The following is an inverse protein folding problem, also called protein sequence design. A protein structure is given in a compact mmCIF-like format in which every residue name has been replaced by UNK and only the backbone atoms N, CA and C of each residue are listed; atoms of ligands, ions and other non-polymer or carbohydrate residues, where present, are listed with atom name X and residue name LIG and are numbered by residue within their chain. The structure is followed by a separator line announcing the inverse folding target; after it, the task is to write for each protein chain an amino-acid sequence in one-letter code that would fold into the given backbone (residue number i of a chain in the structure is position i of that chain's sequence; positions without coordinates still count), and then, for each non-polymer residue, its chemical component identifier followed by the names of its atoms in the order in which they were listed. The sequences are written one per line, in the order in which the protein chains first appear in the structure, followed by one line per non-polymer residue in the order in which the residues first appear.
data_IF_291402005624
#
_entry.id   IF_291402005624
#
_cell.length_a   1.000
_cell.length_b   1.000
_cell.length_c   1.000
_cell.angle_alpha   90.00
_cell.angle_beta   90.00
_cell.angle_gamma   90.00
#
_symmetry.space_group_name_H-M   'P 1'
#
loop_
_entity.id
_entity.type
_entity.pdbx_description
1 polymer ?
#
# COMPACT_ATOMS: atom_id res chain seq x y z
N UNK A 1 -2.72 60.83 24.11
CA UNK A 1 -2.16 59.07 24.47
C UNK A 1 -3.23 58.25 25.33
N UNK A 2 -3.87 57.71 24.22
CA UNK A 2 -4.78 56.45 24.28
C UNK A 2 -5.47 55.62 24.11
N UNK A 3 -5.61 56.47 22.61
CA UNK A 3 -6.73 55.75 21.19
C UNK A 3 -6.39 55.17 20.18
N UNK A 4 -5.31 54.96 19.99
CA UNK A 4 -4.01 55.23 18.69
C UNK A 4 -3.57 53.05 18.86
N UNK A 5 -3.86 52.07 19.72
CA UNK A 5 -3.27 51.14 20.27
C UNK A 5 -4.48 50.11 20.44
N UNK A 6 -5.19 50.29 19.71
CA UNK A 6 -6.55 49.15 19.60
C UNK A 6 -7.01 48.54 18.65
N UNK A 7 -6.63 49.03 17.58
CA UNK A 7 -6.64 48.76 16.04
C UNK A 7 -5.86 48.34 15.55
N UNK A 8 -4.66 47.37 16.16
CA UNK A 8 -3.76 46.75 15.37
C UNK A 8 -3.08 45.18 16.20
N UNK A 9 -4.52 44.71 16.68
CA UNK A 9 -4.16 43.85 17.63
C UNK A 9 -5.71 43.10 17.62
N UNK A 10 -6.55 43.66 16.26
CA UNK A 10 -7.90 42.81 15.66
C UNK A 10 -7.88 42.65 14.67
N UNK A 11 -6.61 42.50 13.90
CA UNK A 11 -6.45 41.89 12.72
C UNK A 11 -5.40 40.58 12.31
N UNK A 12 -5.41 40.21 13.50
CA UNK A 12 -3.91 38.78 14.16
C UNK A 12 -5.53 37.59 13.91
N UNK A 13 -6.89 37.86 14.19
CA UNK A 13 -7.53 36.54 14.82
C UNK A 13 -8.44 36.13 13.91
N UNK A 14 -8.64 36.90 12.28
CA UNK A 14 -9.46 36.35 11.27
C UNK A 14 -8.73 35.86 9.87
N UNK A 15 -8.57 34.49 10.29
CA UNK A 15 -8.17 33.82 8.65
C UNK A 15 -6.71 32.50 9.52
N UNK A 16 -6.86 32.36 10.39
CA UNK A 16 -6.31 30.52 10.72
C UNK A 16 -7.57 29.71 10.34
N UNK A 17 -7.94 29.61 9.18
CA UNK A 17 -8.28 28.60 8.00
C UNK A 17 -6.65 28.04 8.03
N UNK A 18 -6.61 26.55 9.32
CA UNK A 18 -5.76 25.72 8.82
C UNK A 18 -6.54 24.78 8.69
N UNK A 19 -6.77 25.44 7.02
CA UNK A 19 -6.62 23.98 5.79
C UNK A 19 -5.99 23.70 6.09
N UNK A 20 -5.14 22.69 6.83
CA UNK A 20 -4.35 22.00 7.19
C UNK A 20 -4.25 21.16 5.36
N UNK A 21 -3.15 22.30 4.36
CA UNK A 21 -2.54 21.42 3.44
C UNK A 21 -2.11 20.16 3.04
N UNK A 22 -3.00 18.97 3.53
CA UNK A 22 -2.39 17.64 3.54
C UNK A 22 -1.32 17.74 2.98
N UNK A 23 -0.62 17.36 3.69
CA UNK A 23 0.90 17.56 3.03
C UNK A 23 1.40 16.34 1.75
N UNK A 24 2.05 16.28 1.13
CA UNK A 24 2.57 15.70 -0.18
C UNK A 24 2.84 14.27 0.33
N UNK A 25 4.14 14.47 1.82
CA UNK A 25 3.75 13.31 2.38
C UNK A 25 2.45 12.12 3.22
N UNK A 26 1.43 13.26 3.29
CA UNK A 26 0.16 12.17 3.93
C UNK A 26 -0.44 11.63 2.88
N UNK A 27 -0.61 12.12 1.41
CA UNK A 27 -0.97 11.38 0.30
C UNK A 27 -0.35 9.95 -0.14
N UNK A 28 1.38 10.35 -0.08
CA UNK A 28 1.91 9.17 -0.07
C UNK A 28 2.12 8.17 0.75
N UNK A 29 1.83 8.07 1.81
CA UNK A 29 1.40 7.26 3.24
C UNK A 29 0.14 6.63 2.75
N UNK A 30 -1.42 7.58 2.26
CA UNK A 30 -2.19 7.11 2.23
C UNK A 30 -2.38 6.03 0.59
N UNK A 31 -1.41 6.21 -0.13
CA UNK A 31 -1.01 5.26 -1.05
C UNK A 31 -0.64 3.99 -0.76
N UNK A 32 0.46 3.83 0.47
CA UNK A 32 0.64 2.59 0.53
C UNK A 32 -0.30 1.97 1.67
N UNK A 33 -1.35 2.37 1.96
CA UNK A 33 -2.52 1.22 2.64
C UNK A 33 -3.70 0.93 2.03
N UNK A 34 -3.97 -0.27 2.26
CA UNK A 34 -5.02 -1.31 1.37
C UNK A 34 -5.74 -2.26 2.62
N UNK A 35 -6.99 -1.21 2.49
CA UNK A 35 -7.73 -1.02 4.15
C UNK A 35 -8.92 -2.18 3.44
N UNK A 36 -9.47 -3.46 4.37
CA UNK A 36 -10.64 -3.94 4.17
C UNK A 36 -11.76 -3.50 4.27
N UNK A 37 -13.12 -3.82 3.98
CA UNK A 37 -14.74 -3.86 3.73
C UNK A 37 -14.84 -4.17 4.99
N UNK A 38 -15.76 -3.43 5.78
CA UNK A 38 -16.32 -3.81 7.04
C UNK A 38 -17.55 -4.71 6.59
N UNK A 39 -18.73 -4.44 5.52
CA UNK A 39 -20.03 -4.22 5.44
C UNK A 39 -19.93 -4.85 3.57
N UNK A 40 -21.15 -5.40 3.03
CA UNK A 40 -21.56 -5.81 1.35
C UNK A 40 -22.41 -4.37 0.85
N UNK A 41 -22.10 -3.36 1.38
CA UNK A 41 -22.53 -1.63 1.53
C UNK A 41 -21.57 -0.81 0.94
N UNK A 42 -21.91 0.52 0.83
CA UNK A 42 -20.98 1.34 1.14
C UNK A 42 -20.94 2.04 2.47
N UNK A 43 -19.45 1.93 2.95
CA UNK A 43 -19.45 2.42 4.47
C UNK A 43 -19.27 3.42 4.22
N UNK A 44 -19.61 4.57 5.29
CA UNK A 44 -19.47 6.01 5.15
C UNK A 44 -18.05 6.17 6.13
N UNK A 45 -17.35 5.90 6.79
CA UNK A 45 -15.79 5.73 7.48
C UNK A 45 -15.29 5.67 6.38
N UNK A 46 -15.27 4.07 5.82
CA UNK A 46 -14.21 4.12 4.59
C UNK A 46 -14.63 4.63 3.34
N UNK A 47 -15.70 5.35 3.28
CA UNK A 47 -15.82 5.90 2.10
C UNK A 47 -15.29 7.63 2.51
N UNK A 48 -15.08 8.08 3.70
CA UNK A 48 -14.08 9.47 3.81
C UNK A 48 -13.11 8.94 4.21
N UNK A 49 -12.65 7.91 4.42
CA UNK A 49 -10.69 7.47 4.58
C UNK A 49 -10.06 7.36 3.14
N UNK A 50 -11.39 7.01 2.43
CA UNK A 50 -10.66 7.12 0.82
C UNK A 50 -10.89 8.59 0.01
N UNK A 51 -11.61 9.23 0.48
CA UNK A 51 -12.82 10.68 -0.15
C UNK A 51 -11.26 11.64 0.39
N UNK A 52 -10.88 10.84 1.46
CA UNK A 52 -9.44 12.40 1.83
C UNK A 52 -8.24 11.38 2.24
N UNK A 53 -7.71 10.60 0.84
CA UNK A 53 -6.86 10.18 0.51
C UNK A 53 -5.84 9.46 1.62
N UNK A 54 -6.44 8.54 2.55
CA UNK A 54 -5.96 8.03 3.68
C UNK A 54 -5.53 6.66 3.39
N UNK A 55 -6.31 6.04 2.30
CA UNK A 55 -5.85 4.87 1.55
C UNK A 55 -5.81 5.01 0.43
N UNK A 56 -5.18 4.43 -0.41
CA UNK A 56 -4.61 4.22 -2.17
C UNK A 56 -5.43 2.74 -2.37
N UNK A 57 -5.89 1.69 -1.76
CA UNK A 57 -6.91 0.52 -2.22
C UNK A 57 -7.48 -0.17 -1.26
N UNK A 58 -8.55 -1.01 -1.71
CA UNK A 58 -9.83 -1.54 -0.50
C UNK A 58 -9.59 -3.00 -1.23
N UNK A 59 -9.82 -3.90 -0.25
CA UNK A 59 -10.20 -5.44 -0.44
C UNK A 59 -11.15 -5.64 -0.28
N UNK A 60 -11.66 -6.75 -1.16
CA UNK A 60 -13.59 -7.20 -1.03
C UNK A 60 -12.77 -8.37 -0.46
N UNK A 61 -13.68 -8.98 0.57
CA UNK A 61 -13.73 -10.64 1.24
C UNK A 61 -15.53 -10.56 0.18
N UNK A 62 -15.62 -12.54 0.50
CA UNK A 62 -16.87 -12.85 0.54
C UNK A 62 -18.06 -12.45 1.43
N UNK A 63 -17.48 -11.48 2.57
CA UNK A 63 -18.56 -11.28 3.11
C UNK A 63 -19.18 -9.57 2.65
N UNK A 64 -18.37 -9.45 1.51
CA UNK A 64 -18.43 -7.65 0.76
C UNK A 64 -18.86 -7.96 -0.32
N UNK A 65 -19.66 -9.24 -0.54
CA UNK A 65 -20.55 -9.73 -2.14
C UNK A 65 -21.46 -9.57 -1.92
N UNK A 66 -22.57 -8.26 -2.19
CA UNK A 66 -24.29 -8.01 -2.16
C UNK A 66 -24.88 -9.59 -2.59
N UNK A 67 -25.88 -9.67 -1.47
CA UNK A 67 -26.14 -11.52 -1.53
C UNK A 67 -27.61 -10.65 -2.63
N UNK A 68 -28.38 -9.85 -3.27
CA UNK A 68 -29.27 -9.40 -3.67
C UNK A 68 -28.93 -8.80 -5.31
N UNK A 69 -29.35 -9.00 -6.41
CA UNK A 69 -28.36 -8.21 -7.47
C UNK A 69 -26.83 -7.65 -7.54
N UNK A 70 -26.64 -9.23 -6.98
CA UNK A 70 -24.84 -8.79 -6.61
C UNK A 70 -23.89 -8.38 -7.64
N UNK A 71 -24.04 -8.66 -8.87
CA UNK A 71 -23.49 -8.03 -9.88
C UNK A 71 -23.30 -6.08 -10.54
N UNK A 72 -24.70 -5.59 -10.21
CA UNK A 72 -24.82 -4.36 -10.28
C UNK A 72 -24.80 -3.60 -8.58
N UNK A 73 -25.47 -4.34 -7.92
CA UNK A 73 -25.26 -3.67 -6.42
C UNK A 73 -23.37 -3.85 -6.27
N UNK A 74 -22.60 -4.71 -6.64
CA UNK A 74 -21.21 -4.19 -6.19
C UNK A 74 -20.50 -3.66 -7.10
N UNK A 75 -21.04 -3.20 -8.63
CA UNK A 75 -20.48 -2.50 -9.66
C UNK A 75 -20.77 -0.74 -9.21
N UNK A 76 -22.12 -0.92 -8.25
CA UNK A 76 -22.62 0.45 -7.84
C UNK A 76 -21.51 0.85 -6.68
N UNK A 77 -20.98 -0.55 -5.68
CA UNK A 77 -20.03 -0.23 -4.63
C UNK A 77 -18.89 0.29 -4.75
N UNK A 78 -18.50 -0.81 -6.19
CA UNK A 78 -16.79 -0.17 -6.30
C UNK A 78 -16.72 1.20 -6.89
N UNK A 79 -17.98 1.52 -8.09
CA UNK A 79 -17.60 2.64 -8.75
C UNK A 79 -17.84 3.86 -7.27
N UNK A 80 -18.51 3.54 -6.58
CA UNK A 80 -19.02 4.47 -5.54
C UNK A 80 -17.38 5.03 -4.72
N UNK A 81 -16.73 4.20 -4.47
CA UNK A 81 -15.61 4.24 -3.91
C UNK A 81 -14.55 4.84 -5.10
N UNK A 82 -14.36 4.02 -6.24
CA UNK A 82 -13.48 5.05 -7.01
C UNK A 82 -14.06 6.56 -7.43
N UNK A 83 -15.16 6.72 -7.49
CA UNK A 83 -15.20 8.32 -7.56
C UNK A 83 -14.77 9.89 -6.40
N UNK A 84 -14.65 8.61 -5.45
CA UNK A 84 -14.14 9.58 -4.17
C UNK A 84 -13.11 9.19 -3.99
N UNK A 85 -12.70 8.71 -4.60
CA UNK A 85 -10.86 8.32 -4.59
C UNK A 85 -10.47 9.53 -5.41
N UNK A 86 -8.98 10.70 -4.53
CA UNK A 86 -8.73 11.58 -5.10
C UNK A 86 -7.47 11.16 -6.07
N UNK A 87 -7.07 9.88 -6.00
CA UNK A 87 -5.88 9.52 -6.93
C UNK A 87 -6.79 8.11 -6.64
N UNK A 88 -7.07 7.18 -8.56
CA UNK A 88 -7.69 6.16 -8.56
C UNK A 88 -7.22 4.84 -7.16
N UNK A 89 -8.11 4.45 -7.09
CA UNK A 89 -7.76 3.58 -6.06
C UNK A 89 -7.27 1.75 -6.77
N UNK A 90 -6.41 1.30 -5.87
CA UNK A 90 -6.76 -0.32 -6.26
C UNK A 90 -7.64 -0.89 -5.63
N UNK A 91 -9.08 -1.48 -6.26
CA UNK A 91 -10.11 -2.17 -6.00
C UNK A 91 -9.27 -3.74 -6.21
N UNK A 92 -9.33 -4.48 -4.90
CA UNK A 92 -8.93 -5.97 -5.35
C UNK A 92 -9.70 -6.62 -4.16
N UNK A 93 -9.13 -8.16 -4.98
CA UNK A 93 -9.89 -9.28 -4.47
C UNK A 93 -8.80 -10.74 -4.76
N UNK A 94 -9.16 -11.14 -4.26
CA UNK A 94 -8.37 -12.59 -3.72
C UNK A 94 -9.53 -13.83 -4.73
N UNK A 95 -9.34 -14.07 -6.29
CA UNK A 95 -10.43 -14.81 -7.05
C UNK A 95 -9.27 -15.30 -8.03
N UNK A 96 -8.86 -16.21 -6.72
CA UNK A 96 -8.04 -17.33 -7.44
C UNK A 96 -8.92 -18.52 -8.55
N UNK A 97 -9.69 -18.48 -7.99
CA UNK A 97 -10.87 -20.29 -7.95
C UNK A 97 -10.57 -21.23 -6.67
N UNK A 98 -11.66 -22.19 -7.55
CA UNK A 98 -11.26 -23.45 -5.82
C UNK A 98 -12.16 -22.43 -4.68
N UNK A 99 -11.08 -23.00 -3.49
CA UNK A 99 -11.35 -22.82 -2.74
C UNK A 99 -11.14 -21.04 -2.43
N UNK A 100 -9.94 -20.64 -3.07
CA UNK A 100 -10.15 -18.90 -2.64
C UNK A 100 -10.65 -18.40 -3.72
N UNK A 101 -12.36 -17.63 -3.66
CA UNK A 101 -13.21 -17.46 -4.28
C UNK A 101 -13.94 -16.97 -4.11
N UNK A 102 -13.93 -15.53 -4.33
CA UNK A 102 -14.62 -14.54 -3.17
C UNK A 102 -16.53 -14.35 -3.98
N UNK A 103 -15.99 -14.30 -5.60
CA UNK A 103 -17.68 -14.09 -6.31
C UNK A 103 -17.89 -15.35 -7.31
N UNK A 104 -18.53 -15.82 -6.09
CA UNK A 104 -19.32 -17.66 -6.91
C UNK A 104 -20.58 -17.36 -7.29
N UNK A 105 -20.84 -18.98 -7.61
CA UNK A 105 -22.21 -18.70 -8.44
C UNK A 105 -23.16 -18.49 -7.82
N UNK A 106 -23.48 -18.91 -6.04
CA UNK A 106 -24.91 -18.24 -5.79
C UNK A 106 -24.70 -17.04 -5.42
N UNK A 107 -24.05 -16.30 -6.08
CA UNK A 107 -24.60 -14.48 -6.18
C UNK A 107 -24.64 -14.57 -7.38
N UNK A 108 -24.64 -15.23 -8.38
CA UNK A 108 -24.55 -15.06 -10.08
C UNK A 108 -23.27 -14.54 -10.77
N UNK A 109 -22.26 -15.14 -10.27
CA UNK A 109 -20.73 -14.75 -10.72
C UNK A 109 -20.01 -15.91 -11.81
N UNK A 110 -19.90 -15.96 -12.85
CA UNK A 110 -19.21 -17.55 -13.14
C UNK A 110 -18.84 -18.49 -12.67
N UNK A 111 -18.76 -20.09 -12.79
CA UNK A 111 -17.97 -20.82 -12.26
C UNK A 111 -16.58 -20.87 -12.29
N UNK A 112 -15.91 -21.01 -11.32
CA UNK A 112 -14.66 -21.05 -11.63
C UNK A 112 -14.10 -22.44 -11.03
N UNK A 113 -12.52 -22.93 -11.61
CA UNK A 113 -12.28 -24.40 -10.86
C UNK A 113 -10.66 -23.99 -10.22
N UNK A 114 -10.10 -24.74 -10.03
CA UNK A 114 -8.98 -24.72 -9.29
C UNK A 114 -7.75 -24.90 -10.15
N UNK A 115 -6.58 -24.60 -9.75
CA UNK A 115 -5.46 -24.11 -9.77
C UNK A 115 -5.09 -25.42 -10.84
N UNK A 116 -5.00 -26.07 -9.54
CA UNK A 116 -4.68 -27.65 -10.26
C UNK A 116 -5.33 -28.15 -11.39
N UNK A 117 -6.69 -28.17 -11.28
CA UNK A 117 -7.38 -28.68 -12.21
C UNK A 117 -7.34 -27.76 -14.00
N UNK A 118 -6.77 -26.96 -13.73
CA UNK A 118 -6.50 -25.52 -14.74
C UNK A 118 -5.06 -26.29 -15.52
N UNK A 119 -4.19 -26.38 -14.21
CA UNK A 119 -2.52 -27.19 -14.50
C UNK A 119 -2.75 -28.55 -15.34
N UNK A 120 -3.85 -29.12 -15.01
CA UNK A 120 -4.06 -30.97 -15.95
C UNK A 120 -3.76 -31.22 -17.49
N UNK A 121 -4.60 -29.51 -17.78
CA UNK A 121 -4.94 -29.64 -19.29
C UNK A 121 -3.47 -29.03 -19.87
N UNK A 122 -2.80 -30.18 -20.93
CA UNK A 122 -2.18 -29.88 -21.75
C UNK A 122 -1.60 -28.68 -22.80
N UNK A 123 -3.43 -28.06 -23.30
CA UNK A 123 -3.33 -27.14 -24.17
C UNK A 123 -3.69 -25.93 -23.89
N UNK A 124 -3.36 -25.36 -22.61
CA UNK A 124 -3.74 -24.28 -21.57
C UNK A 124 -4.97 -23.56 -22.08
N UNK A 125 -6.22 -24.51 -22.76
CA UNK A 125 -7.58 -23.90 -22.96
C UNK A 125 -8.33 -23.64 -21.51
N UNK A 126 -8.21 -24.44 -20.82
CA UNK A 126 -8.59 -24.40 -19.66
C UNK A 126 -8.51 -23.40 -18.68
N UNK A 127 -7.11 -22.86 -18.43
CA UNK A 127 -6.26 -21.35 -18.33
C UNK A 127 -6.49 -20.17 -18.63
N UNK A 128 -7.01 -20.31 -20.30
CA UNK A 128 -7.79 -19.27 -21.46
C UNK A 128 -9.10 -19.00 -20.73
N UNK A 129 -10.14 -20.19 -20.79
CA UNK A 129 -10.96 -19.82 -20.84
C UNK A 129 -11.88 -19.24 -19.62
N UNK A 130 -11.59 -20.15 -18.12
CA UNK A 130 -11.51 -19.68 -16.72
C UNK A 130 -10.90 -18.15 -16.53
N UNK A 131 -9.56 -18.00 -16.83
CA UNK A 131 -9.21 -16.41 -16.94
C UNK A 131 -9.73 -16.10 -17.46
N UNK A 132 -10.48 -15.30 -18.71
CA UNK A 132 -11.28 -14.82 -19.39
C UNK A 132 -12.16 -14.40 -18.99
N UNK A 133 -13.12 -15.04 -18.48
CA UNK A 133 -14.28 -15.27 -17.75
C UNK A 133 -14.17 -14.60 -16.15
N UNK A 134 -13.13 -14.94 -15.67
CA UNK A 134 -12.53 -14.23 -14.33
C UNK A 134 -12.60 -13.03 -14.45
N UNK A 135 -11.64 -12.25 -15.41
CA UNK A 135 -11.18 -11.02 -15.38
C UNK A 135 -11.97 -10.25 -16.18
N UNK A 136 -12.87 -10.77 -16.59
CA UNK A 136 -14.39 -10.32 -17.36
C UNK A 136 -15.21 -9.86 -16.10
N UNK A 137 -15.28 -10.81 -15.60
CA UNK A 137 -16.13 -11.18 -14.18
C UNK A 137 -16.00 -9.53 -13.22
N UNK A 138 -14.50 -9.25 -13.17
CA UNK A 138 -13.94 -8.64 -12.26
C UNK A 138 -13.76 -7.15 -12.57
N UNK A 139 -13.64 -7.02 -13.95
CA UNK A 139 -13.63 -6.10 -14.52
C UNK A 139 -14.93 -5.09 -14.82
N UNK A 140 -15.86 -5.99 -14.70
CA UNK A 140 -17.23 -5.98 -15.02
C UNK A 140 -17.74 -5.08 -13.55
N UNK A 141 -17.79 -5.33 -13.08
CA UNK A 141 -17.84 -5.28 -11.61
C UNK A 141 -16.89 -3.63 -10.64
N UNK A 142 -15.57 -3.52 -11.67
CA UNK A 142 -14.68 -2.25 -10.98
C UNK A 142 -13.73 -2.76 -10.13
N UNK A 143 -13.47 -4.10 -10.19
CA UNK A 143 -12.50 -4.45 -9.71
C UNK A 143 -11.44 -4.21 -10.64
N UNK A 144 -9.97 -3.66 -10.33
CA UNK A 144 -9.03 -3.62 -11.29
C UNK A 144 -7.56 -4.22 -10.90
N UNK A 145 -7.65 -5.00 -9.56
CA UNK A 145 -6.37 -5.57 -9.20
C UNK A 145 -7.18 -7.53 -8.70
N UNK A 146 -6.47 -8.00 -9.12
CA UNK A 146 -6.47 -9.57 -8.66
C UNK A 146 -5.90 -10.36 -8.01
N UNK A 147 -5.60 -10.73 -6.74
CA UNK A 147 -4.38 -11.04 -6.04
C UNK A 147 -4.61 -12.52 -6.51
N UNK A 148 -4.51 -13.06 -7.79
CA UNK A 148 -4.23 -14.37 -8.35
C UNK A 148 -2.89 -13.87 -9.53
N UNK A 149 -2.35 -14.85 -10.30
CA UNK A 149 -2.16 -16.03 -10.03
C UNK A 149 -1.35 -16.76 -8.80
N UNK A 150 -1.21 -17.60 -8.11
CA UNK A 150 -1.03 -18.35 -7.40
C UNK A 150 0.03 -19.00 -7.87
N UNK A 151 1.75 -18.37 -8.07
CA UNK A 151 3.00 -19.27 -8.64
C UNK A 151 3.76 -20.26 -7.52
N UNK A 152 2.92 -20.62 -6.73
CA UNK A 152 3.62 -21.28 -5.74
C UNK A 152 3.84 -22.60 -6.19
N UNK A 153 5.18 -23.50 -6.16
CA UNK A 153 5.17 -24.83 -6.63
C UNK A 153 4.44 -25.59 -5.69
N UNK A 154 3.97 -26.92 -6.13
CA UNK A 154 3.75 -27.51 -5.31
C UNK A 154 4.59 -28.64 -5.08
N UNK A 155 5.00 -28.61 -4.10
CA UNK A 155 6.28 -29.27 -3.91
C UNK A 155 6.55 -30.23 -2.63
N UNK A 156 5.58 -29.52 -1.63
CA UNK A 156 4.99 -30.48 -0.19
C UNK A 156 4.05 -31.52 -0.24
N UNK A 157 3.61 -32.18 -0.51
CA UNK A 157 2.02 -32.58 -0.97
C UNK A 157 1.44 -32.76 0.43
N UNK A 158 1.90 -32.85 1.98
CA UNK A 158 1.48 -32.45 2.65
C UNK A 158 0.68 -30.77 3.36
N UNK A 159 1.17 -29.76 2.47
CA UNK A 159 1.18 -28.61 2.62
C UNK A 159 -0.23 -27.96 2.51
N UNK A 160 -0.89 -27.69 3.57
CA UNK A 160 -2.82 -27.59 4.09
C UNK A 160 -2.94 -26.17 3.27
N UNK A 161 -2.12 -25.30 2.98
CA UNK A 161 -2.37 -24.18 2.34
C UNK A 161 -2.39 -23.54 0.64
N UNK A 162 -1.21 -24.70 0.43
CA UNK A 162 -1.12 -24.53 -1.22
C UNK A 162 -1.72 -25.85 -1.60
N UNK A 163 -1.51 -27.15 -1.24
CA UNK A 163 -1.23 -28.07 -2.15
C UNK A 163 -2.82 -29.04 -2.07
N UNK A 164 -2.81 -28.93 -0.68
CA UNK A 164 -3.91 -29.77 -0.53
C UNK A 164 -5.61 -29.46 -0.57
N UNK A 165 -5.25 -27.82 -0.48
CA UNK A 165 -6.76 -26.59 -1.07
C UNK A 165 -6.40 -26.40 -2.64
N UNK A 166 -5.54 -26.99 -3.52
CA UNK A 166 -5.31 -26.85 -5.34
C UNK A 166 -4.99 -25.54 -5.28
N UNK A 167 -4.40 -24.91 -4.75
CA UNK A 167 -3.82 -23.24 -5.38
C UNK A 167 -2.63 -23.02 -6.34
N UNK A 168 -2.03 -24.53 -6.20
CA UNK A 168 -0.90 -24.26 -7.45
C UNK A 168 -1.42 -25.18 -8.54
N UNK A 169 -0.88 -24.34 -9.79
CA UNK A 169 -0.90 -25.42 -11.03
C UNK A 169 -0.79 -26.50 -11.27
N UNK A 170 0.58 -26.95 -10.55
CA UNK A 170 1.66 -28.20 -10.48
C UNK A 170 2.69 -28.40 -9.55
N UNK A 171 3.52 -29.28 -9.70
CA UNK A 171 4.37 -29.34 -9.38
C UNK A 171 5.82 -29.58 -9.78
N UNK A 172 5.32 -28.94 -10.93
CA UNK A 172 6.19 -28.39 -12.47
C UNK A 172 6.57 -27.09 -12.58
N UNK A 173 7.64 -26.73 -12.26
CA UNK A 173 7.96 -25.20 -12.54
C UNK A 173 7.56 -24.51 -13.57
N UNK A 174 7.97 -25.16 -15.00
CA UNK A 174 7.80 -24.74 -16.35
C UNK A 174 6.32 -24.73 -16.26
N UNK A 175 5.35 -26.13 -15.99
CA UNK A 175 3.89 -26.01 -16.08
C UNK A 175 3.58 -24.50 -15.23
N UNK A 176 3.95 -24.13 -13.86
CA UNK A 176 3.29 -23.19 -12.74
C UNK A 176 3.61 -22.02 -14.22
N UNK A 177 4.54 -21.89 -14.15
CA UNK A 177 4.96 -20.61 -15.12
C UNK A 177 4.36 -20.37 -16.56
N UNK A 178 3.91 -21.19 -17.11
CA UNK A 178 3.28 -21.35 -18.82
C UNK A 178 1.97 -21.05 -18.32
N UNK A 179 1.35 -21.89 -17.14
CA UNK A 179 -0.20 -21.21 -16.96
C UNK A 179 -0.43 -19.77 -15.92
N UNK A 180 0.52 -19.65 -15.43
CA UNK A 180 0.38 -18.56 -14.72
C UNK A 180 1.04 -17.34 -15.71
N UNK A 181 1.71 -17.43 -16.76
CA UNK A 181 1.55 -16.38 -17.94
C UNK A 181 0.45 -15.98 -18.76
N UNK A 182 -0.45 -16.84 -19.19
CA UNK A 182 -1.79 -17.43 -19.95
C UNK A 182 -2.51 -16.48 -19.09
N UNK A 183 -2.79 -16.65 -18.13
CA UNK A 183 -3.78 -16.45 -16.85
C UNK A 183 -4.02 -14.29 -16.45
N UNK A 184 -2.25 -13.99 -16.71
CA UNK A 184 -1.66 -13.03 -16.79
C UNK A 184 -2.30 -11.96 -17.86
N UNK A 185 -2.58 -13.17 -19.54
CA UNK A 185 -2.76 -12.49 -20.21
C UNK A 185 -4.42 -12.14 -20.50
N UNK A 186 -4.99 -12.76 -19.77
CA UNK A 186 -6.20 -12.49 -20.01
C UNK A 186 -7.24 -11.66 -19.12
N UNK A 187 -6.14 -11.68 -17.86
CA UNK A 187 -6.91 -10.00 -17.35
C UNK A 187 -6.32 -9.22 -17.75
N UNK A 188 -5.14 -8.89 -18.28
CA UNK A 188 -4.04 -7.83 -18.74
C UNK A 188 -5.57 -7.28 -20.55
N UNK A 189 -6.01 -8.03 -20.38
CA UNK A 189 -7.17 -7.71 -22.30
C UNK A 189 -8.24 -7.23 -21.57
N UNK A 190 -8.58 -7.26 -20.26
CA UNK A 190 -9.66 -6.47 -19.64
C UNK A 190 -9.52 -5.33 -18.86
N UNK A 191 -7.76 -5.28 -18.66
CA UNK A 191 -7.10 -3.89 -17.33
C UNK A 191 -7.10 -4.22 -16.48
N UNK A 192 -7.50 -5.70 -15.74
CA UNK A 192 -6.96 -5.95 -14.53
C UNK A 192 -5.71 -6.09 -14.42
N UNK A 193 -5.12 -6.19 -13.31
CA UNK A 193 -3.77 -5.77 -12.65
C UNK A 193 -3.93 -7.26 -12.22
N UNK A 194 -2.87 -8.63 -12.69
CA UNK A 194 -2.27 -9.75 -11.82
C UNK A 194 -1.01 -9.16 -10.62
N UNK A 195 -1.18 -10.34 -9.89
CA UNK A 195 -0.22 -10.38 -8.81
C UNK A 195 -0.07 -11.70 -8.42
N UNK A 196 1.33 -11.75 -8.36
CA UNK A 196 2.02 -13.08 -8.55
C UNK A 196 2.10 -13.34 -6.78
N UNK A 197 1.94 -14.66 -6.26
CA UNK A 197 2.29 -14.76 -5.06
C UNK A 197 2.23 -16.25 -4.65
N UNK A 198 2.94 -16.24 -3.46
CA UNK A 198 3.50 -15.86 -2.56
C UNK A 198 5.13 -15.80 -2.03
N UNK A 199 5.30 -14.67 -2.51
CA UNK A 199 6.78 -14.89 -3.01
C UNK A 199 7.13 -14.78 -1.41
N UNK A 200 8.69 -15.56 -1.19
CA UNK A 200 9.67 -16.42 -1.90
C UNK A 200 9.13 -17.60 -2.53
N UNK A 201 7.86 -18.35 -2.28
CA UNK A 201 7.59 -18.77 -2.37
C UNK A 201 6.95 -20.22 -0.91
N UNK A 202 5.61 -20.51 -1.19
CA UNK A 202 5.03 -21.14 0.15
C UNK A 202 4.63 -22.90 -0.45
N UNK A 203 4.56 -23.10 -1.62
CA UNK A 203 4.40 -24.56 -1.92
C UNK A 203 5.07 -25.26 -0.93
N UNK A 204 6.48 -25.64 -0.40
CA UNK A 204 7.09 -26.38 0.52
C UNK A 204 6.75 -26.28 1.93
N UNK A 205 5.50 -25.61 2.11
CA UNK A 205 5.58 -25.21 3.97
C UNK A 205 4.85 -26.44 4.11
N UNK A 206 5.23 -26.94 5.22
CA UNK A 206 4.25 -27.71 6.11
C UNK A 206 2.90 -27.66 6.37
N UNK A 207 2.27 -28.35 7.12
CA UNK A 207 0.50 -28.87 7.36
C UNK A 207 0.77 -28.09 9.03
N UNK A 208 2.15 -27.91 9.87
CA UNK A 208 1.73 -27.66 11.33
C UNK A 208 2.52 -26.46 11.41
N UNK A 209 2.52 -25.22 11.28
CA UNK A 209 2.93 -24.02 12.18
C UNK A 209 2.71 -24.08 13.59
N UNK A 210 2.54 -24.86 14.20
CA UNK A 210 2.62 -24.45 16.01
C UNK A 210 2.82 -23.14 16.12
N UNK A 211 3.98 -22.39 16.24
CA UNK A 211 4.18 -21.16 15.94
C UNK A 211 3.41 -20.32 15.42
N UNK A 212 1.97 -20.29 15.20
CA UNK A 212 1.58 -18.96 13.97
C UNK A 212 2.43 -18.68 12.62
N UNK A 213 3.53 -19.24 12.71
CA UNK A 213 4.52 -18.80 11.26
C UNK A 213 4.83 -20.05 10.49
N UNK A 214 4.53 -20.00 9.63
CA UNK A 214 5.08 -21.03 8.20
C UNK A 214 6.64 -21.03 8.55
N UNK A 215 7.47 -21.66 8.82
CA UNK A 215 8.87 -21.76 8.80
C UNK A 215 9.67 -23.07 7.77
N UNK A 216 9.98 -22.75 6.82
CA UNK A 216 10.59 -23.39 5.62
C UNK A 216 12.07 -23.51 5.54
N UNK A 217 12.51 -23.22 6.20
CA UNK A 217 14.34 -23.21 6.32
C UNK A 217 14.88 -24.41 5.86
N UNK A 218 14.00 -25.66 6.09
CA UNK A 218 14.59 -26.82 5.69
C UNK A 218 13.84 -27.08 4.77
N UNK A 219 12.55 -26.57 3.99
CA UNK A 219 12.05 -27.57 3.20
C UNK A 219 11.58 -26.63 1.85
N UNK A 220 12.03 -25.25 2.18
CA UNK A 220 12.07 -24.60 1.08
C UNK A 220 13.28 -25.22 -0.21
N UNK A 221 12.86 -24.41 -1.46
CA UNK A 221 13.84 -24.91 -2.35
C UNK A 221 14.26 -23.91 -3.33
N UNK A 222 15.39 -23.88 -3.83
CA UNK A 222 14.93 -22.68 -5.09
C UNK A 222 14.29 -23.03 -6.64
N UNK A 223 13.79 -24.08 -6.81
CA UNK A 223 12.90 -23.98 -7.42
C UNK A 223 11.73 -23.49 -7.19
N UNK A 224 10.59 -23.23 -6.17
CA UNK A 224 9.79 -21.97 -6.13
C UNK A 224 10.01 -20.72 -6.37
N UNK A 225 11.39 -20.02 -7.01
CA UNK A 225 12.08 -18.70 -7.22
C UNK A 225 11.86 -18.88 -9.11
N UNK A 226 11.88 -20.24 -9.52
CA UNK A 226 11.80 -20.61 -10.95
C UNK A 226 10.78 -20.17 -11.87
N UNK A 227 9.55 -20.13 -11.75
CA UNK A 227 8.02 -19.27 -11.90
C UNK A 227 8.53 -17.87 -11.98
N UNK A 228 9.05 -17.34 -10.63
CA UNK A 228 8.80 -15.83 -10.61
C UNK A 228 9.87 -15.42 -11.76
N UNK A 229 10.73 -16.01 -11.57
CA UNK A 229 12.29 -15.64 -12.40
C UNK A 229 11.88 -15.68 -13.99
N UNK A 230 10.93 -16.57 -14.33
CA UNK A 230 10.51 -16.91 -16.08
C UNK A 230 9.63 -16.07 -16.44
N UNK A 231 8.59 -15.79 -15.29
CA UNK A 231 7.44 -14.72 -15.84
C UNK A 231 8.07 -13.00 -15.73
N UNK A 232 9.63 -12.78 -14.62
CA UNK A 232 9.62 -11.17 -14.92
C UNK A 232 10.48 -11.03 -15.90
N UNK A 233 11.95 -12.35 -16.51
CA UNK A 233 11.90 -12.16 -17.69
C UNK A 233 11.06 -11.87 -19.09
N UNK A 234 9.96 -12.54 -18.90
CA UNK A 234 8.76 -12.54 -19.95
C UNK A 234 8.44 -10.85 -19.77
N UNK A 235 8.33 -10.23 -19.41
CA UNK A 235 8.22 -9.29 -19.03
C UNK A 235 5.97 -9.13 -18.91
N UNK A 236 5.73 -10.34 -18.38
CA UNK A 236 4.68 -10.33 -17.65
C UNK A 236 4.26 -10.12 -16.37
N UNK A 237 4.94 -9.44 -15.30
CA UNK A 237 4.85 -9.66 -14.07
C UNK A 237 4.05 -7.65 -14.21
N UNK A 238 2.96 -7.36 -13.64
CA UNK A 238 2.79 -6.45 -13.00
C UNK A 238 2.78 -5.97 -11.45
N UNK A 239 2.51 -6.51 -10.37
CA UNK A 239 2.78 -6.76 -9.13
C UNK A 239 3.31 -8.53 -8.36
N UNK A 240 3.64 -8.22 -6.85
CA UNK A 240 3.78 -9.33 -6.44
C UNK A 240 3.15 -8.96 -5.14
N UNK A 241 2.97 -10.33 -4.56
CA UNK A 241 2.53 -10.10 -3.31
C UNK A 241 3.80 -11.18 -1.99
N UNK A 242 4.14 -10.23 -0.75
CA UNK A 242 4.97 -10.98 -0.54
C UNK A 242 4.48 -12.04 0.59
N UNK A 243 4.72 -13.57 1.26
CA UNK A 243 4.28 -14.18 2.20
C UNK A 243 5.41 -14.13 3.50
N UNK A 244 4.54 -14.36 4.49
CA UNK A 244 4.28 -14.46 6.49
C UNK A 244 5.61 -15.33 6.47
N UNK A 245 6.14 -16.27 5.02
CA UNK A 245 6.80 -17.43 5.67
C UNK A 245 8.18 -17.07 6.36
N UNK A 246 9.20 -17.72 7.11
CA UNK A 246 10.54 -17.50 7.50
C UNK A 246 11.44 -18.61 6.54
N UNK A 247 12.68 -18.10 6.50
CA UNK A 247 13.40 -19.02 5.94
C UNK A 247 14.58 -18.38 6.46
N UNK A 248 15.37 -19.20 7.45
CA UNK A 248 16.84 -18.68 8.15
C UNK A 248 17.55 -18.84 7.49
N UNK A 249 17.95 -19.79 6.29
CA UNK A 249 18.82 -19.69 5.10
C UNK A 249 18.61 -18.72 3.97
N UNK A 250 18.02 -17.79 4.20
CA UNK A 250 17.27 -16.82 3.15
C UNK A 250 17.95 -15.34 3.80
N UNK A 251 17.27 -15.58 5.35
CA UNK A 251 17.71 -14.49 6.63
C UNK A 251 18.03 -14.63 7.69
N UNK A 252 19.19 -14.79 7.50
CA UNK A 252 19.83 -15.72 9.46
C UNK A 252 18.87 -14.62 10.46
N UNK A 253 18.34 -13.89 10.45
CA UNK A 253 17.39 -13.31 11.99
C UNK A 253 16.51 -13.72 12.18
N UNK A 254 15.90 -14.33 10.68
CA UNK A 254 14.51 -15.34 11.18
C UNK A 254 12.92 -14.55 10.62
N UNK A 255 13.63 -13.42 10.10
CA UNK A 255 12.29 -12.73 9.54
C UNK A 255 11.93 -13.16 8.55
N UNK A 256 10.41 -12.96 8.93
CA UNK A 256 9.59 -13.52 7.56
C UNK A 256 9.51 -12.79 6.30
N UNK A 257 8.92 -13.39 5.21
CA UNK A 257 9.28 -12.73 3.85
C UNK A 257 9.30 -11.29 3.68
N UNK A 258 7.92 -10.80 4.18
CA UNK A 258 7.28 -9.66 4.49
C UNK A 258 8.18 -8.16 5.29
N UNK A 259 8.92 -9.28 6.35
CA UNK A 259 9.39 -7.60 6.95
C UNK A 259 11.31 -8.16 6.68
N UNK A 260 11.66 -8.70 5.76
CA UNK A 260 13.20 -9.42 5.49
C UNK A 260 13.45 -8.36 3.85
N UNK A 261 14.54 -7.39 4.28
CA UNK A 261 14.90 -6.52 3.48
C UNK A 261 16.18 -7.86 2.54
N UNK A 262 16.72 -8.70 3.10
CA UNK A 262 17.14 -9.56 2.55
C UNK A 262 16.60 -10.34 1.18
N UNK A 263 15.10 -10.99 1.82
CA UNK A 263 14.32 -11.43 0.18
C UNK A 263 14.07 -10.51 0.00
N UNK A 264 13.27 -9.41 -0.01
CA UNK A 264 12.67 -8.06 -0.74
C UNK A 264 13.49 -7.67 -1.33
N UNK A 265 15.02 -6.77 -1.33
CA UNK A 265 15.67 -5.82 -1.30
C UNK A 265 16.73 -7.07 -2.22
N UNK A 266 17.55 -7.44 -1.18
CA UNK A 266 18.54 -8.46 -1.72
C UNK A 266 17.97 -9.61 -2.99
N UNK A 267 17.15 -10.25 -2.46
CA UNK A 267 16.52 -11.59 -3.57
C UNK A 267 15.40 -10.71 -4.46
N UNK A 268 14.92 -10.43 -4.31
CA UNK A 268 13.55 -9.94 -5.28
C UNK A 268 13.85 -8.27 -6.19
N UNK A 269 14.51 -7.73 -5.71
CA UNK A 269 14.72 -6.26 -6.36
C UNK A 269 16.07 -6.67 -7.04
N UNK A 270 17.10 -7.13 -6.36
CA UNK A 270 18.21 -6.67 -6.83
C UNK A 270 18.67 -8.48 -7.62
N UNK A 271 18.27 -9.30 -7.06
CA UNK A 271 18.43 -10.80 -7.56
C UNK A 271 18.32 -11.07 -8.97
N UNK A 272 16.92 -11.05 -8.25
CA UNK A 272 15.35 -10.99 -9.38
C UNK A 272 15.47 -10.04 -10.79
N UNK A 273 16.05 -8.92 -10.34
CA UNK A 273 15.37 -7.74 -11.06
C UNK A 273 14.38 -6.72 -10.98
N UNK A 274 13.03 -7.22 -10.24
CA UNK A 274 11.74 -6.66 -9.98
C UNK A 274 11.89 -5.38 -9.40
N UNK A 275 11.58 -4.22 -10.43
CA UNK A 275 11.34 -3.42 -9.77
C UNK A 275 9.94 -2.29 -9.67
N UNK A 276 8.80 -3.32 -10.23
CA UNK A 276 7.44 -2.63 -9.84
C UNK A 276 6.83 -2.77 -8.41
N UNK A 277 5.73 -2.99 -8.34
CA UNK A 277 4.62 -2.72 -6.61
C UNK A 277 4.90 -3.88 -6.22
N UNK A 278 5.02 -4.19 -4.97
CA UNK A 278 4.97 -4.78 -4.04
C UNK A 278 3.91 -5.02 -2.75
N UNK A 279 2.99 -5.66 -3.10
CA UNK A 279 1.94 -5.71 -1.77
C UNK A 279 2.43 -6.93 -1.04
N UNK A 280 2.31 -6.38 0.43
CA UNK A 280 1.87 -7.25 1.30
C UNK A 280 0.91 -8.47 1.58
N UNK A 281 1.19 -9.81 1.80
CA UNK A 281 0.23 -10.45 2.75
C UNK A 281 -0.71 -9.61 4.12
N UNK A 282 -1.90 -9.95 4.26
CA UNK A 282 -2.39 -9.73 5.42
C UNK A 282 -1.49 -9.23 6.70
N UNK A 283 -1.37 -7.77 6.86
CA UNK A 283 -0.21 -7.35 8.25
C UNK A 283 -0.66 -7.73 9.80
N UNK A 284 -2.09 -8.14 9.85
CA UNK A 284 -3.24 -8.60 10.20
C UNK A 284 -3.38 -9.87 10.95
N UNK A 285 -2.19 -10.85 10.45
CA UNK A 285 -2.10 -12.09 10.56
C UNK A 285 -1.85 -12.11 11.71
N UNK A 286 -1.90 -13.91 12.85
CA UNK A 286 -1.58 -13.91 13.52
C UNK A 286 0.15 -14.13 13.73
N UNK A 287 0.49 -14.52 12.49
CA UNK A 287 2.23 -14.64 11.85
C UNK A 287 3.09 -13.14 12.19
N UNK A 288 2.56 -11.74 11.94
CA UNK A 288 3.37 -10.90 12.24
C UNK A 288 2.39 -10.26 13.63
N UNK A 289 1.10 -10.24 14.09
CA UNK A 289 0.91 -9.58 15.31
C UNK A 289 0.89 -10.15 16.34
N UNK A 290 1.41 -11.35 16.80
CA UNK A 290 1.90 -12.08 17.88
C UNK A 290 3.41 -11.95 18.37
N UNK A 291 4.31 -11.62 17.00
CA UNK A 291 6.04 -11.96 17.13
C UNK A 291 6.04 -10.20 17.16
N UNK A 292 5.91 -9.10 16.32
CA UNK A 292 6.30 -8.14 15.88
C UNK A 292 5.72 -6.83 16.53
N UNK A 293 4.55 -6.90 16.74
CA UNK A 293 3.78 -5.87 16.80
C UNK A 293 3.04 -5.02 15.53
N UNK A 294 2.00 -4.21 15.61
CA UNK A 294 1.86 -3.00 14.53
C UNK A 294 2.87 -2.07 14.43
N UNK A 295 3.97 -1.52 15.00
CA UNK A 295 4.63 -0.38 14.95
C UNK A 295 5.97 -0.63 14.34
N UNK A 296 6.51 -2.27 14.93
CA UNK A 296 7.89 -2.68 14.02
C UNK A 296 7.21 -3.53 13.02
N UNK A 297 6.20 -3.82 12.38
CA UNK A 297 6.01 -4.48 11.66
C UNK A 297 5.86 -3.59 10.57
N UNK A 298 4.83 -2.37 10.50
CA UNK A 298 4.94 -0.92 9.39
C UNK A 298 6.71 -0.68 9.29
N UNK A 299 7.55 -0.78 9.88
CA UNK A 299 8.86 -0.29 10.02
C UNK A 299 9.55 -1.56 9.09
N UNK A 300 9.44 -2.71 9.50
CA UNK A 300 10.17 -3.63 8.92
C UNK A 300 9.75 -3.55 7.32
N UNK A 301 8.31 -3.72 7.58
CA UNK A 301 7.92 -4.00 6.17
C UNK A 301 8.10 -2.93 5.19
N UNK A 302 8.24 -1.78 5.37
CA UNK A 302 8.56 -0.28 4.31
C UNK A 302 9.98 -0.45 4.26
N UNK A 303 10.68 -0.71 5.07
CA UNK A 303 12.07 -0.61 4.93
C UNK A 303 12.72 -2.17 4.39
N UNK A 304 11.74 -3.06 4.08
CA UNK A 304 12.35 -4.21 3.70
C UNK A 304 11.56 -4.26 2.10
N UNK A 305 10.73 -3.07 1.68
CA UNK A 305 10.98 -2.48 0.49
C UNK A 305 9.24 -2.68 -0.57
N UNK A 306 8.47 -3.56 0.89
CA UNK A 306 6.60 -3.44 0.39
C UNK A 306 6.33 -2.21 0.18
N UNK A 307 5.63 -1.92 -1.10
CA UNK A 307 5.41 -0.35 -1.67
C UNK A 307 3.75 -0.71 -0.84
N UNK A 308 2.84 -1.44 -0.48
CA UNK A 308 1.55 -1.48 -0.08
C UNK A 308 1.22 -2.44 0.78
N UNK A 309 0.60 -2.19 1.95
CA UNK A 309 0.49 -2.99 2.72
C UNK A 309 -0.85 -2.87 3.25
N UNK A 310 -1.35 -4.41 3.52
CA UNK A 310 -2.53 -4.93 3.86
C UNK A 310 -2.77 -4.75 5.34
N UNK A 311 -4.40 -4.59 5.33
CA UNK A 311 -4.88 -4.39 6.64
C UNK A 311 -6.17 -4.74 6.35
N UNK A 312 -6.66 -5.98 5.67
CA UNK A 312 -7.79 -6.19 5.77
C UNK A 312 -9.05 -6.20 6.83
N UNK A 313 -8.73 -6.17 7.76
CA UNK A 313 -10.03 -6.09 8.61
C UNK A 313 -10.86 -7.58 8.94
N UNK A 314 -10.37 -8.54 8.59
CA UNK A 314 -10.72 -9.63 8.20
C UNK A 314 -10.65 -10.90 9.10
N UNK A 315 -9.64 -10.36 9.45
CA UNK A 315 -8.95 -11.31 11.26
C UNK A 315 -9.49 -11.34 11.88
N UNK A 316 -10.14 -12.31 13.26
CA UNK A 316 -10.84 -12.05 14.47
C UNK A 316 -10.09 -10.90 15.47
N UNK A 317 -10.43 -10.43 15.93
CA UNK A 317 -9.71 -9.18 17.00
C UNK A 317 -8.71 -8.32 16.61
N UNK A 318 -8.91 -8.15 15.10
CA UNK A 318 -8.10 -7.35 13.99
C UNK A 318 -9.04 -5.85 13.63
N UNK A 319 -9.88 -5.35 14.31
CA UNK A 319 -10.48 -4.51 14.21
C UNK A 319 -10.51 -3.41 14.63
N UNK A 320 -9.41 -3.11 15.60
CA UNK A 320 -8.79 -1.95 16.67
C UNK A 320 -7.99 -1.20 15.64
N UNK A 321 -7.35 -1.46 14.19
CA UNK A 321 -6.18 -1.20 13.63
C UNK A 321 -7.30 -0.44 12.62
N UNK A 322 -7.10 1.09 12.55
CA UNK A 322 -7.71 1.88 11.83
C UNK A 322 -6.71 2.59 10.80
N UNK A 323 -6.81 2.94 9.95
CA UNK A 323 -6.16 3.70 8.86
C UNK A 323 -5.55 4.69 9.37
N UNK A 324 -5.87 5.83 10.04
CA UNK A 324 -5.82 6.73 11.13
C UNK A 324 -4.35 6.73 12.11
N UNK A 325 -4.78 4.95 12.34
CA UNK A 325 -3.70 4.81 13.61
C UNK A 325 -2.31 4.54 12.41
N UNK A 326 -2.42 3.53 11.36
CA UNK A 326 -1.60 3.34 10.55
C UNK A 326 -0.72 4.53 10.04
N UNK A 327 -1.77 5.28 9.42
CA UNK A 327 -1.33 6.48 9.06
C UNK A 327 -0.10 7.31 9.57
N UNK A 328 -0.54 7.60 10.79
CA UNK A 328 0.00 8.67 12.14
C UNK A 328 1.26 7.54 12.26
N UNK A 329 1.48 6.54 12.50
CA UNK A 329 2.90 5.20 12.67
C UNK A 329 3.73 5.78 11.92
N UNK A 330 3.23 5.93 10.65
CA UNK A 330 3.66 5.50 9.47
C UNK A 330 4.58 7.32 9.33
N UNK A 331 4.04 8.33 9.50
CA UNK A 331 4.23 9.55 9.45
C UNK A 331 5.06 9.88 10.26
N UNK A 332 5.08 9.66 12.27
CA UNK A 332 5.93 9.64 12.87
C UNK A 332 7.24 8.85 12.70
N UNK A 333 7.47 7.87 12.31
CA UNK A 333 7.97 6.79 11.82
C UNK A 333 9.49 8.16 10.39
N UNK A 334 8.90 8.44 9.83
CA UNK A 334 9.49 9.41 8.40
C UNK A 334 9.99 10.70 9.47
N UNK A 335 9.30 11.65 10.39
CA UNK A 335 9.57 12.46 11.33
C UNK A 335 10.90 12.21 11.96
N UNK A 336 10.96 11.41 12.18
CA UNK A 336 11.74 10.71 13.10
C UNK A 336 13.27 10.36 12.42
N UNK A 337 12.99 10.43 11.28
CA UNK A 337 14.08 10.07 9.94
C UNK A 337 14.28 7.86 10.31
N UNK A 338 13.38 7.47 10.80
CA UNK A 338 13.38 5.71 11.02
C UNK A 338 12.98 5.22 9.68
N UNK A 339 11.92 5.66 8.97
CA UNK A 339 11.54 5.92 7.59
C UNK A 339 12.25 7.09 6.65
N UNK A 340 12.54 6.65 5.68
CA UNK A 340 13.35 7.93 4.93
C UNK A 340 12.48 8.34 4.04
N UNK A 341 12.27 9.78 3.70
CA UNK A 341 11.38 10.25 2.64
C UNK A 341 11.79 9.58 1.58
N UNK A 342 12.48 9.25 1.29
CA UNK A 342 13.36 8.82 -0.23
C UNK A 342 12.54 7.46 -0.13
N UNK A 343 12.70 6.28 0.88
CA UNK A 343 11.92 5.20 0.61
C UNK A 343 10.23 5.61 0.42
N UNK A 344 9.87 6.17 0.75
CA UNK A 344 7.99 6.24 0.36
C UNK A 344 8.17 7.05 -0.30
N UNK A 345 8.54 8.29 -1.42
CA UNK A 345 8.88 8.56 -2.57
C UNK A 345 9.24 7.19 -3.70
N UNK A 346 9.98 6.40 -3.50
CA UNK A 346 9.78 5.23 -4.15
C UNK A 346 8.66 4.65 -4.05
N UNK A 347 8.34 3.84 -3.28
CA UNK A 347 7.06 3.54 -3.45
C UNK A 347 5.67 4.32 -4.01
N UNK A 348 5.79 5.38 -3.89
CA UNK A 348 4.49 5.95 -4.34
C UNK A 348 4.92 6.30 -5.80
N UNK A 349 6.23 6.04 -6.36
CA UNK A 349 6.35 6.10 -7.71
C UNK A 349 6.19 4.99 -8.17
N UNK A 350 6.24 4.14 -7.69
CA UNK A 350 5.61 2.75 -8.40
C UNK A 350 4.67 2.50 -8.48
N UNK A 351 3.91 2.89 -6.88
CA UNK A 351 2.30 2.75 -7.01
C UNK A 351 1.31 3.68 -8.44
N UNK A 352 2.17 4.95 -8.45
CA UNK A 352 1.21 5.64 -9.66
C UNK A 352 1.70 4.82 -10.84
N UNK A 353 3.01 4.86 -11.24
CA UNK A 353 3.30 4.12 -12.10
C UNK A 353 2.35 2.75 -12.46
N UNK A 354 2.19 1.88 -11.56
CA UNK A 354 0.86 0.81 -11.86
C UNK A 354 -0.09 0.91 -12.11
N UNK A 355 -0.79 1.94 -11.05
CA UNK A 355 -1.95 2.26 -11.39
C UNK A 355 -2.15 3.44 -12.97
N UNK A 356 -1.15 4.11 -13.52
CA UNK A 356 -0.95 4.84 -14.63
C UNK A 356 -1.28 3.91 -15.47
N UNK A 357 -1.38 2.15 -15.69
CA UNK A 357 -1.39 0.70 -16.41
C UNK A 357 -3.02 0.46 -16.57
N UNK A 358 -3.91 1.44 -16.24
CA UNK A 358 -5.27 1.17 -15.49
C UNK A 358 -6.05 1.21 -16.70
N UNK A 359 -5.77 2.10 -17.69
CA UNK A 359 -6.73 3.15 -18.22
C UNK A 359 -6.22 3.08 -19.85
N UNK A 360 -7.14 2.91 -20.70
CA UNK A 360 -6.95 3.70 -22.02
C UNK A 360 -7.69 5.04 -22.19
N UNK A 361 -8.57 5.16 -20.87
CA UNK A 361 -8.62 6.63 -20.52
C UNK A 361 -7.71 7.43 -19.73
N UNK A 362 -6.64 7.32 -20.64
CA UNK A 362 -5.40 7.89 -20.37
C UNK A 362 -5.31 9.53 -19.88
N UNK A 363 -6.26 10.20 -21.03
CA UNK A 363 -6.21 11.96 -20.78
C UNK A 363 -6.67 12.54 -19.75
N UNK A 364 -7.71 11.87 -19.51
CA UNK A 364 -8.44 12.40 -18.01
C UNK A 364 -7.76 12.43 -16.78
N UNK A 365 -6.85 11.15 -16.38
CA UNK A 365 -6.16 10.52 -15.45
C UNK A 365 -4.77 11.12 -15.89
N UNK A 366 -4.57 11.35 -16.66
CA UNK A 366 -3.17 11.91 -16.90
C UNK A 366 -3.42 14.06 -16.73
N UNK A 367 -4.41 13.97 -17.41
CA UNK A 367 -4.67 15.39 -16.82
C UNK A 367 -4.74 15.53 -15.23
N UNK A 368 -5.93 14.95 -14.71
CA UNK A 368 -5.98 14.86 -12.92
C UNK A 368 -4.39 14.54 -12.12
N UNK A 369 -3.77 13.68 -12.68
CA UNK A 369 -2.47 13.46 -12.34
C UNK A 369 -1.26 14.70 -12.46
N UNK A 370 -1.36 15.22 -13.50
CA UNK A 370 -0.75 16.63 -13.89
C UNK A 370 -1.11 17.67 -13.03
N UNK A 371 -2.59 17.87 -12.73
CA UNK A 371 -3.51 18.65 -11.90
C UNK A 371 -2.83 18.37 -10.37
N UNK A 372 -2.38 16.94 -9.63
CA UNK A 372 -2.51 16.86 -8.87
C UNK A 372 -0.78 16.83 -8.46
N UNK A 373 0.01 17.08 -9.41
CA UNK A 373 1.68 16.89 -9.59
C UNK A 373 1.90 18.06 -9.19
N UNK A 374 0.98 18.82 -10.01
CA UNK A 374 1.09 20.83 -10.43
C UNK A 374 0.68 21.44 -8.65
N UNK A 375 -0.34 20.77 -7.82
CA UNK A 375 -0.83 21.23 -6.40
C UNK A 375 0.09 20.82 -5.56
N UNK A 376 0.81 19.73 -5.81
CA UNK A 376 2.10 19.16 -4.87
C UNK A 376 3.01 20.24 -4.86
N UNK A 377 3.49 19.99 -6.26
CA UNK A 377 4.80 21.44 -6.30
C UNK A 377 4.69 22.73 -5.86
N UNK A 378 3.33 23.15 -6.63
CA UNK A 378 2.70 24.73 -5.53
C UNK A 378 2.90 24.63 -3.99
N UNK A 379 2.06 23.55 -3.53
CA UNK A 379 2.00 23.32 -1.68
C UNK A 379 3.97 23.21 -1.35
N UNK A 380 4.69 22.38 -1.99
CA UNK A 380 5.43 22.45 -1.35
C UNK A 380 6.53 23.25 -1.64
N UNK A 381 6.73 24.55 -2.75
CA UNK A 381 7.00 25.83 -3.34
C UNK A 381 6.65 26.85 -2.02
N UNK A 382 5.04 26.55 -1.68
CA UNK A 382 4.74 27.47 -0.43
C UNK A 382 4.89 27.48 0.67
N UNK A 383 5.58 25.73 1.19
CA UNK A 383 5.90 25.39 2.32
C UNK A 383 7.56 26.13 2.09
N UNK A 384 8.33 26.00 1.26
CA UNK A 384 9.66 26.68 1.32
C UNK A 384 9.33 28.24 1.44
N UNK A 385 8.60 28.87 0.49
CA UNK A 385 8.36 30.42 0.93
C UNK A 385 7.76 30.51 2.19
N UNK A 386 7.10 30.13 3.05
CA UNK A 386 6.80 30.33 4.23
C UNK A 386 8.03 30.12 5.09
N UNK A 387 8.69 28.62 5.13
CA UNK A 387 10.06 29.21 5.62
C UNK A 387 11.01 30.16 5.28
N UNK A 388 11.19 30.44 4.19
CA UNK A 388 11.91 31.51 4.04
C UNK A 388 11.23 32.41 4.63
N UNK A 389 10.60 33.02 4.52
CA UNK A 389 9.34 34.26 5.39
C UNK A 389 9.62 33.87 6.63
N UNK A 390 9.77 33.11 7.26
CA UNK A 390 9.70 32.85 8.90
C UNK A 390 11.04 33.20 8.95
N UNK A 391 12.41 32.19 8.57
CA UNK A 391 13.47 33.02 7.97
C UNK A 391 13.83 34.48 8.51
N UNK A 392 13.28 35.10 8.15
CA UNK A 392 13.40 36.78 7.54
C UNK A 392 12.79 37.65 8.53
N UNK A 393 11.45 36.90 9.24
CA UNK A 393 10.85 37.22 9.93
C UNK A 393 11.88 37.30 11.60
N UNK A 394 11.62 36.19 11.56
CA UNK A 394 12.82 36.40 13.01
C UNK A 394 14.04 36.69 12.95
N UNK A 395 14.89 36.71 11.46
CA UNK A 395 16.32 37.82 11.29
C UNK A 395 16.32 39.04 11.86
N UNK A 396 14.74 39.43 11.41
CA UNK A 396 14.03 40.68 11.26
C UNK A 396 13.97 41.45 12.97
N UNK A 397 13.35 40.49 13.54
CA UNK A 397 13.17 40.54 14.78
C UNK A 397 14.60 40.40 15.81
N UNK A 398 15.20 39.97 15.25
CA UNK A 398 16.48 39.29 15.80
C UNK A 398 17.69 41.12 16.39
N UNK A 399 17.14 41.76 14.80
CA UNK A 399 17.92 42.79 14.26
C UNK A 399 17.18 44.18 15.52
N UNK A 400 15.86 43.81 15.71
CA UNK A 400 15.34 44.90 16.07
C UNK A 400 15.05 44.67 17.61
N UNK A 401 15.29 43.27 18.32
CA UNK A 401 15.74 43.43 19.54
C UNK A 401 16.97 43.55 20.14
N UNK A 402 18.26 43.82 19.09
CA UNK A 402 19.71 44.21 19.38
C UNK A 402 19.15 45.30 19.26
N UNK A 403 18.86 46.31 18.44
CA UNK A 403 18.54 48.13 18.09
C UNK A 403 17.83 48.12 19.70
N UNK A 404 17.03 47.89 20.04
CA UNK A 404 16.39 48.29 21.28
C UNK A 404 16.96 47.73 22.74
N UNK A 405 17.46 46.83 22.36
CA UNK A 405 19.22 46.50 23.63
C UNK A 405 19.67 47.74 23.76
N UNK A 406 20.90 47.68 22.20
CA UNK A 406 21.65 48.96 22.56
C UNK A 406 20.91 50.72 22.90
N UNK A 407 19.86 51.00 22.30
CA UNK A 407 19.14 52.25 22.89
C UNK A 407 18.95 52.12 24.14
N UNK A 408 18.21 51.15 24.83
CA UNK A 408 18.11 51.14 26.05
C UNK A 408 20.16 50.69 27.12
N UNK A 409 20.74 50.64 26.47
CA UNK A 409 22.06 50.23 27.42
C UNK A 409 22.61 51.69 26.69
N UNK A 410 21.86 52.50 26.18
CA UNK A 410 22.78 53.87 25.81
C UNK A 410 21.99 55.02 26.55
N UNK A 411 20.71 54.94 27.22
CA UNK A 411 19.57 55.55 27.68
C UNK A 411 19.81 55.22 29.13
N UNK A 412 20.43 54.43 29.43
CA UNK A 412 20.80 53.20 30.73
C UNK A 412 21.95 54.02 31.41
N UNK A 413 22.89 54.48 30.42
CA UNK A 413 24.22 55.09 30.68
C UNK A 413 24.16 56.12 30.52
N UNK A 414 23.30 57.09 30.11
CA UNK A 414 23.07 58.66 30.29
C UNK A 414 22.06 58.68 31.46
N UNK A 415 21.40 58.09 32.35
CA UNK A 415 20.72 57.88 33.33
C UNK A 415 22.06 57.98 34.29
N UNK A 416 22.66 57.06 34.63
CA UNK A 416 23.74 56.61 35.54
C UNK A 416 25.01 57.64 35.61
N UNK A 417 25.03 57.93 34.46
CA UNK A 417 25.89 59.38 34.24
C UNK A 417 25.49 60.51 34.91
N UNK A 418 23.69 60.88 34.89
CA UNK A 418 22.96 61.95 35.28
C UNK A 418 23.15 61.88 36.98
N UNK A 419 22.38 60.55 37.48
CA UNK A 419 22.87 60.31 38.65
C UNK A 419 23.95 60.60 39.34
N UNK A 420 25.64 60.01 38.94
CA UNK A 420 26.64 60.31 39.21
C UNK A 420 27.17 61.77 39.54
N UNK A 421 26.73 63.26 38.60
CA UNK A 421 26.23 64.18 38.66
C UNK A 421 25.95 65.18 40.17
N UNK A 422 24.86 64.51 40.72
CA UNK A 422 23.89 64.43 41.88
C UNK A 422 23.69 64.41 42.87
N UNK A 423 25.10 63.21 43.46
CA UNK A 423 25.68 63.36 44.34
C UNK A 423 27.31 64.01 44.52
#
# INVERSE_FOLDING_TARGET
MKKALSLLILVISCLGIHAQTRDSLDIKIGQMIMIGMPKAEVDPIVLEEVRSGKAGAIIYFEKNIPAKNSYMAFKKMSYTYQQAAPIPLFITIDQEGGKVNRMKEKYGFPRSITATAMGKDSKLDSVRFYGASTGAALSGVGINVNFAPVVDVAIEPLNTVIVKVERSFSKSEDTVAIMAKEFIKTHRKVNVITVLKHFPGHGSSLADTHLGIADVTNTWNERELKPYKALLDSGYVDAIMTSHIVNKKLDPRGYPGTLSNRIMDSLLRKTLGYNGVIFSDDMQMHAITEHYGLEDAIKLAINAGVDIMCFSNNIQGSESRTVDKVHKIIRGYVEKGVISKERIDQSFRRVLQLKGKMNDEGEYYRQQIEIARALAMKNAEMARRNEEVARETLRLAEKQLKSTGEKAAEEGDKKSKKKKKKK
#
